data_IF_532079458426
#
_entry.id   IF_532079458426
#
_cell.length_a   1.000
_cell.length_b   1.000
_cell.length_c   1.000
_cell.angle_alpha   90.00
_cell.angle_beta   90.00
_cell.angle_gamma   90.00
#
_symmetry.space_group_name_H-M   'P 1'
#
loop_
_entity.id
_entity.type
_entity.pdbx_description
1 polymer ?
#
# COMPACT_ATOMS: atom_id res chain seq x y z
N UNK A 1 -23.95 -50.11 -12.19
CA UNK A 1 -24.37 -49.85 -10.99
C UNK A 1 -23.72 -49.90 -9.77
N UNK A 2 -23.02 -48.30 -9.20
CA UNK A 2 -23.04 -48.63 -7.79
C UNK A 2 -22.98 -46.38 -8.06
N UNK A 3 -23.84 -46.19 -7.55
CA UNK A 3 -24.53 -44.72 -6.94
C UNK A 3 -23.12 -44.82 -5.59
N UNK A 4 -22.64 -43.40 -6.05
CA UNK A 4 -21.65 -42.53 -5.15
C UNK A 4 -22.54 -41.37 -5.03
N UNK A 5 -23.45 -41.12 -3.50
CA UNK A 5 -23.77 -40.68 -3.36
C UNK A 5 -22.99 -39.37 -2.46
N UNK A 6 -22.42 -38.45 -3.43
CA UNK A 6 -21.54 -37.26 -2.67
C UNK A 6 -22.45 -36.63 -1.34
N UNK A 7 -22.34 -36.76 0.02
CA UNK A 7 -22.68 -36.15 0.89
C UNK A 7 -22.60 -34.25 0.67
N UNK A 8 -22.99 -33.55 0.41
CA UNK A 8 -22.90 -32.31 0.98
C UNK A 8 -22.35 -31.85 2.07
N UNK A 9 -21.24 -31.67 2.15
CA UNK A 9 -20.52 -31.22 3.89
C UNK A 9 -20.62 -29.82 3.50
N UNK A 10 -22.30 -29.31 4.56
CA UNK A 10 -22.39 -28.26 4.92
C UNK A 10 -21.30 -27.21 5.58
N UNK A 11 -20.60 -26.30 5.29
CA UNK A 11 -19.87 -25.33 5.38
C UNK A 11 -20.48 -25.07 6.58
N UNK A 12 -19.73 -25.27 8.29
CA UNK A 12 -20.01 -25.01 9.29
C UNK A 12 -20.29 -23.36 9.38
N UNK A 13 -21.46 -22.97 10.00
CA UNK A 13 -21.56 -21.87 10.30
C UNK A 13 -20.51 -20.80 11.33
N UNK A 14 -20.14 -19.70 10.61
CA UNK A 14 -19.53 -19.10 11.01
C UNK A 14 -20.21 -18.77 12.26
N UNK A 15 -19.25 -18.64 13.27
CA UNK A 15 -20.04 -18.45 14.44
C UNK A 15 -20.09 -16.73 14.57
N UNK A 16 -21.62 -16.07 14.43
CA UNK A 16 -21.85 -15.17 15.10
C UNK A 16 -21.60 -14.31 16.31
N UNK A 17 -20.36 -13.11 16.51
CA UNK A 17 -19.83 -12.89 17.83
C UNK A 17 -21.54 -12.42 18.62
N UNK A 18 -21.69 -12.67 20.01
CA UNK A 18 -22.25 -12.60 20.97
C UNK A 18 -22.36 -11.10 21.52
N UNK A 19 -22.93 -10.40 21.09
CA UNK A 19 -23.20 -8.92 21.56
C UNK A 19 -23.56 -8.94 23.12
N UNK A 20 -22.73 -7.88 23.82
CA UNK A 20 -22.98 -7.86 25.21
C UNK A 20 -23.78 -7.42 25.72
N UNK A 21 -24.54 -8.50 26.19
CA UNK A 21 -25.84 -8.80 27.29
C UNK A 21 -24.98 -8.61 28.93
N UNK A 22 -24.57 -7.45 29.57
CA UNK A 22 -25.20 -7.41 30.90
C UNK A 22 -24.00 -8.26 31.79
N UNK A 23 -22.82 -7.29 32.20
CA UNK A 23 -22.73 -7.61 33.19
C UNK A 23 -22.78 -6.12 34.58
N UNK A 24 -23.65 -6.83 35.37
CA UNK A 24 -23.76 -6.14 37.09
C UNK A 24 -22.66 -5.47 37.61
N UNK A 25 -22.59 -4.25 38.30
CA UNK A 25 -21.27 -3.82 39.05
C UNK A 25 -21.24 -4.91 40.19
N UNK A 26 -19.70 -4.05 40.13
CA UNK A 26 -19.23 -4.47 41.76
C UNK A 26 -18.64 -3.69 42.45
N UNK A 27 -19.01 -2.94 43.50
CA UNK A 27 -18.83 -1.56 44.13
C UNK A 27 -17.40 -2.09 44.73
N UNK A 28 -16.42 -1.17 44.86
CA UNK A 28 -15.79 -1.58 45.84
C UNK A 28 -15.38 -0.28 46.45
N UNK A 29 -15.42 0.07 47.81
CA UNK A 29 -14.86 1.19 48.97
C UNK A 29 -13.92 1.73 49.00
N UNK A 30 -12.95 2.38 48.63
CA UNK A 30 -11.87 2.80 49.23
C UNK A 30 -12.04 3.74 50.37
N UNK A 31 -11.55 3.86 51.43
CA UNK A 31 -11.80 4.95 52.62
C UNK A 31 -10.63 6.24 52.19
N UNK A 32 -11.10 7.53 52.13
CA UNK A 32 -10.28 8.42 51.90
C UNK A 32 -9.84 9.21 53.67
N UNK A 33 -8.63 9.08 53.48
CA UNK A 33 -7.63 9.93 54.70
C UNK A 33 -7.72 11.33 54.18
N UNK A 34 -8.15 11.90 55.04
CA UNK A 34 -8.06 13.85 54.83
C UNK A 34 -6.64 14.04 55.55
N UNK A 35 -5.78 14.64 54.90
CA UNK A 35 -4.59 15.57 54.83
C UNK A 35 -5.00 17.20 54.68
N UNK A 36 -5.26 17.99 55.58
CA UNK A 36 -5.42 19.49 54.54
C UNK A 36 -3.63 20.08 54.86
N UNK A 37 -3.70 20.64 53.84
CA UNK A 37 -2.37 21.91 53.37
C UNK A 37 -3.09 22.87 52.99
N UNK A 38 -2.50 24.15 53.23
CA UNK A 38 -3.21 24.97 53.21
C UNK A 38 -2.21 25.91 51.93
N UNK A 39 -2.47 25.88 50.74
CA UNK A 39 -1.43 26.58 49.99
C UNK A 39 -2.72 27.96 49.43
N UNK A 40 -2.33 28.99 49.31
CA UNK A 40 -2.56 30.49 48.91
C UNK A 40 -3.42 30.26 47.45
N UNK A 41 -3.96 30.88 47.18
CA UNK A 41 -4.84 31.16 46.20
C UNK A 41 -4.18 32.00 45.36
N UNK A 42 -3.54 32.01 44.13
CA UNK A 42 -3.12 32.98 43.24
C UNK A 42 -4.00 32.45 42.01
N UNK A 43 -4.90 33.20 41.72
CA UNK A 43 -5.67 32.98 40.67
C UNK A 43 -5.05 33.10 39.39
N UNK A 44 -4.88 32.17 38.30
CA UNK A 44 -4.47 31.88 37.31
C UNK A 44 -5.46 30.64 36.59
N UNK A 45 -6.83 31.33 36.91
CA UNK A 45 -7.41 30.09 35.71
C UNK A 45 -6.50 29.54 34.11
N UNK A 46 -5.82 28.18 34.37
CA UNK A 46 -5.53 27.34 33.43
C UNK A 46 -6.89 26.77 32.60
N UNK A 47 -7.50 26.67 31.86
CA UNK A 47 -8.37 26.72 31.26
C UNK A 47 -7.65 25.52 30.39
N UNK A 48 -7.44 24.27 31.36
CA UNK A 48 -7.40 23.41 29.90
C UNK A 48 -8.79 23.24 29.23
N UNK A 49 -8.29 23.47 27.51
CA UNK A 49 -9.34 23.11 26.93
C UNK A 49 -9.34 21.50 26.33
N UNK A 50 -10.21 20.50 27.48
CA UNK A 50 -10.00 19.41 27.27
C UNK A 50 -11.38 19.34 25.86
N UNK A 51 -10.52 18.78 25.02
CA UNK A 51 -11.44 18.39 23.64
C UNK A 51 -11.99 17.52 24.18
N UNK A 52 -13.50 17.55 24.26
CA UNK A 52 -14.83 16.92 24.60
C UNK A 52 -15.31 16.06 23.10
N UNK A 53 -14.88 15.26 22.75
CA UNK A 53 -15.35 14.14 21.79
C UNK A 53 -16.74 14.32 21.73
N UNK A 54 -17.49 15.05 21.39
CA UNK A 54 -19.00 14.86 20.89
C UNK A 54 -19.25 13.36 20.98
N UNK A 55 -20.27 12.85 21.40
CA UNK A 55 -21.06 12.08 21.09
C UNK A 55 -22.11 11.94 20.13
N UNK A 56 -21.56 12.53 19.44
CA UNK A 56 -22.78 12.81 18.01
C UNK A 56 -23.29 11.46 17.54
N UNK A 57 -24.45 11.28 17.40
CA UNK A 57 -25.38 10.00 17.44
C UNK A 57 -24.86 9.71 15.45
N UNK A 58 -24.44 8.08 15.38
CA UNK A 58 -23.63 8.07 13.71
C UNK A 58 -25.26 8.73 12.88
N UNK A 59 -24.97 9.88 11.82
CA UNK A 59 -25.23 10.50 10.66
C UNK A 59 -26.02 9.19 10.08
N UNK A 60 -27.13 8.71 10.31
CA UNK A 60 -27.91 7.62 9.06
C UNK A 60 -27.71 8.29 7.82
N UNK A 61 -27.35 8.14 6.96
CA UNK A 61 -27.08 8.74 5.52
C UNK A 61 -27.87 7.56 5.06
N UNK A 62 -29.00 8.05 4.26
CA UNK A 62 -30.05 6.91 3.85
C UNK A 62 -29.21 6.26 3.29
N UNK A 63 -29.61 5.00 2.30
CA UNK A 63 -29.08 3.80 1.97
C UNK A 63 -28.95 4.23 0.12
N UNK A 64 -28.41 4.45 -0.50
CA UNK A 64 -28.75 4.95 -1.92
C UNK A 64 -29.88 3.75 -2.22
N UNK A 65 -30.85 4.54 -3.19
CA UNK A 65 -31.80 3.36 -3.61
C UNK A 65 -30.92 3.08 -5.16
N UNK A 66 -30.73 1.82 -4.91
CA UNK A 66 -30.13 1.43 -6.27
C UNK A 66 -31.18 1.24 -7.31
N UNK A 67 -32.01 1.68 -8.21
CA UNK A 67 -33.46 1.37 -8.97
C UNK A 67 -33.09 0.86 -9.56
N UNK A 68 -31.02 -0.19 -9.50
CA UNK A 68 -31.32 -1.42 -10.25
C UNK A 68 -30.79 -2.63 -9.34
N UNK A 69 -31.76 -3.80 -10.10
CA UNK A 69 -30.95 -5.16 -9.54
C UNK A 69 -29.56 -5.17 -9.45
N UNK A 70 -28.74 -5.38 -8.27
CA UNK A 70 -27.65 -5.50 -7.91
C UNK A 70 -27.30 -7.10 -9.08
N UNK A 71 -25.91 -6.39 -9.82
CA UNK A 71 -25.57 -7.63 -11.04
C UNK A 71 -25.09 -8.69 -10.07
N UNK A 72 -25.85 -10.08 -10.14
CA UNK A 72 -25.32 -11.52 -9.81
C UNK A 72 -23.73 -11.43 -10.49
N UNK A 73 -22.83 -11.40 -9.16
CA UNK A 73 -21.45 -11.73 -9.87
C UNK A 73 -20.81 -12.67 -9.53
N UNK A 74 -20.62 -13.91 -9.96
CA UNK A 74 -19.79 -15.13 -9.74
C UNK A 74 -18.32 -15.21 -9.85
N UNK A 75 -18.15 -15.68 -8.99
CA UNK A 75 -16.22 -16.07 -9.09
C UNK A 75 -16.14 -17.33 -9.17
N UNK A 76 -14.84 -17.52 -10.50
CA UNK A 76 -14.78 -19.02 -10.21
C UNK A 76 -13.30 -19.38 -10.00
N UNK A 77 -12.81 -20.14 -9.31
CA UNK A 77 -11.17 -20.52 -8.86
C UNK A 77 -10.87 -21.08 -10.77
N UNK A 78 -9.71 -20.30 -11.37
CA UNK A 78 -9.78 -21.12 -12.59
C UNK A 78 -8.05 -20.73 -12.75
N UNK A 79 -7.41 -21.13 -11.25
CA UNK A 79 -5.67 -21.04 -11.47
C UNK A 79 -4.90 -21.72 -12.04
N UNK A 80 -6.04 -23.05 -11.40
CA UNK A 80 -5.27 -24.43 -12.11
C UNK A 80 -5.30 -24.68 -13.58
N UNK A 81 -6.54 -24.16 -13.85
CA UNK A 81 -6.64 -24.48 -15.25
C UNK A 81 -5.97 -23.32 -15.96
N UNK A 82 -5.79 -22.49 -15.70
CA UNK A 82 -5.17 -21.04 -16.44
C UNK A 82 -3.05 -21.05 -16.04
N UNK A 83 -3.40 -22.60 -15.35
CA UNK A 83 -1.43 -22.85 -15.57
C UNK A 83 -0.58 -22.11 -14.16
N UNK A 84 -1.37 -21.49 -13.34
CA UNK A 84 -1.14 -20.18 -12.32
C UNK A 84 -0.99 -21.35 -10.83
N UNK A 85 -0.16 -22.69 -10.67
CA UNK A 85 -0.02 -23.41 -9.59
C UNK A 85 0.43 -23.35 -8.92
N UNK A 86 1.65 -22.23 -8.89
CA UNK A 86 2.86 -22.16 -7.98
C UNK A 86 2.63 -22.16 -6.36
N UNK A 87 2.89 -22.63 -5.64
CA UNK A 87 3.13 -22.36 -3.86
C UNK A 87 3.56 -21.03 -3.65
N UNK A 88 2.92 -20.11 -2.91
CA UNK A 88 3.40 -19.09 -2.47
C UNK A 88 3.88 -19.30 -1.02
N UNK A 89 4.97 -19.10 -0.54
CA UNK A 89 5.86 -19.08 0.48
C UNK A 89 5.66 -17.90 1.32
N UNK A 90 5.47 -17.74 2.47
CA UNK A 90 6.28 -16.36 3.58
C UNK A 90 5.91 -17.36 4.41
N UNK A 91 7.13 -16.86 5.44
CA UNK A 91 7.55 -17.64 7.14
C UNK A 91 6.64 -19.25 6.57
N UNK A 92 6.38 -19.75 7.98
CA UNK A 92 6.20 -21.25 8.29
C UNK A 92 4.48 -21.30 7.94
N UNK A 93 4.38 -22.52 7.54
CA UNK A 93 2.65 -23.30 7.93
C UNK A 93 1.90 -23.01 8.45
N UNK A 94 2.23 -23.01 9.66
CA UNK A 94 1.53 -23.40 11.00
C UNK A 94 1.23 -22.25 11.98
N UNK A 95 2.74 -21.79 12.40
CA UNK A 95 2.76 -21.31 13.21
C UNK A 95 3.99 -19.84 12.60
N UNK A 96 3.70 -18.57 13.15
CA UNK A 96 4.19 -17.03 12.58
C UNK A 96 4.94 -16.69 14.36
N UNK A 97 6.40 -16.86 14.36
CA UNK A 97 6.88 -16.15 14.78
C UNK A 97 7.29 -14.73 15.20
N UNK A 98 7.49 -14.37 14.13
CA UNK A 98 7.60 -12.56 13.67
C UNK A 98 6.84 -12.28 12.95
N UNK A 99 6.69 -10.60 12.63
CA UNK A 99 5.57 -9.87 11.81
C UNK A 99 6.27 -9.92 10.58
N UNK A 100 7.51 -10.41 10.24
CA UNK A 100 7.78 -10.96 8.77
C UNK A 100 7.30 -11.68 8.38
N UNK A 101 7.16 -13.03 8.60
CA UNK A 101 5.96 -14.05 7.99
C UNK A 101 4.58 -13.95 8.11
N UNK A 102 4.15 -12.94 8.14
CA UNK A 102 2.12 -12.89 8.13
C UNK A 102 2.26 -11.44 6.68
N UNK A 103 3.28 -10.68 6.20
CA UNK A 103 3.22 -9.63 5.00
C UNK A 103 3.46 -10.51 3.71
N UNK A 104 2.39 -10.50 2.85
CA UNK A 104 2.35 -10.94 1.86
C UNK A 104 3.46 -10.37 0.82
N UNK A 105 3.62 -11.04 -0.48
CA UNK A 105 3.94 -10.64 -1.46
C UNK A 105 3.49 -9.70 -2.86
N UNK A 106 4.27 -9.19 -3.67
CA UNK A 106 3.90 -8.21 -4.88
C UNK A 106 3.42 -10.10 -5.84
N UNK A 107 2.58 -8.74 -6.70
CA UNK A 107 2.60 -8.82 -8.20
C UNK A 107 2.70 -8.18 -8.99
N UNK A 108 3.28 -8.00 -10.70
CA UNK A 108 3.72 -7.30 -11.73
C UNK A 108 2.93 -7.64 -13.00
N UNK A 109 2.06 -7.82 -13.61
CA UNK A 109 1.10 -6.90 -14.56
C UNK A 109 2.53 -6.00 -15.70
N UNK A 110 2.67 -6.88 -17.16
CA UNK A 110 3.46 -6.23 -17.52
C UNK A 110 3.62 -7.26 -18.80
N UNK A 111 4.32 -6.37 -19.52
CA UNK A 111 4.56 -7.24 -21.28
C UNK A 111 5.47 -7.30 -21.52
N UNK A 112 6.62 -8.63 -20.43
CA UNK A 112 7.74 -9.00 -20.92
C UNK A 112 8.96 -8.80 -21.84
N UNK A 113 7.89 -9.13 -23.23
CA UNK A 113 8.03 -9.75 -24.60
C UNK A 113 8.48 -8.76 -25.42
N UNK A 114 7.52 -7.71 -25.22
CA UNK A 114 6.52 -6.72 -25.88
C UNK A 114 6.09 -7.36 -26.78
N UNK A 115 4.49 -8.31 -26.99
CA UNK A 115 4.11 -8.97 -28.05
C UNK A 115 2.71 -8.36 -27.67
N UNK A 116 2.68 -7.59 -26.60
CA UNK A 116 1.34 -6.80 -26.62
C UNK A 116 0.13 -7.48 -25.37
N UNK A 117 0.86 -8.50 -25.24
CA UNK A 117 0.29 -9.10 -23.95
C UNK A 117 0.66 -8.82 -22.38
N UNK A 118 0.05 -8.92 -21.44
CA UNK A 118 0.16 -8.75 -19.95
C UNK A 118 0.81 -9.94 -19.98
N UNK A 119 1.58 -10.03 -19.69
CA UNK A 119 2.56 -11.50 -18.58
C UNK A 119 2.80 -11.01 -17.20
N UNK A 120 2.50 -12.06 -15.97
CA UNK A 120 2.41 -12.15 -14.92
C UNK A 120 3.86 -12.14 -14.00
N UNK A 121 4.33 -11.38 -13.23
CA UNK A 121 5.00 -11.83 -12.54
C UNK A 121 4.66 -11.88 -10.36
N UNK A 122 5.11 -13.05 -10.40
CA UNK A 122 4.68 -12.91 -9.10
C UNK A 122 6.31 -13.24 -8.04
N UNK A 123 5.83 -12.36 -7.05
CA UNK A 123 6.86 -12.20 -6.16
C UNK A 123 6.90 -13.49 -5.11
N UNK A 124 8.13 -14.24 -4.52
CA UNK A 124 7.40 -15.15 -3.65
C UNK A 124 8.67 -14.96 -2.41
N UNK A 125 8.13 -15.28 -0.98
CA UNK A 125 9.06 -15.30 -0.29
C UNK A 125 9.63 -16.64 0.15
N UNK A 126 10.07 -16.95 1.71
CA UNK A 126 10.83 -17.86 2.06
C UNK A 126 10.39 -18.32 3.56
N UNK A 127 11.30 -18.85 4.42
CA UNK A 127 10.78 -19.42 5.63
C UNK A 127 12.44 -19.11 6.29
N UNK A 128 12.52 -18.94 7.55
CA UNK A 128 13.89 -19.12 8.91
C UNK A 128 14.12 -20.63 8.37
N UNK A 129 13.58 -21.40 8.46
CA UNK A 129 13.84 -22.87 8.77
C UNK A 129 14.72 -23.04 7.56
N UNK A 130 14.54 -21.95 6.23
CA UNK A 130 15.37 -22.44 4.86
C UNK A 130 14.30 -23.85 3.82
N UNK A 131 15.14 -24.23 2.90
CA UNK A 131 14.28 -24.96 2.12
C UNK A 131 15.89 -26.04 1.84
N UNK A 132 15.67 -27.47 1.71
CA UNK A 132 16.69 -28.55 1.51
C UNK A 132 16.89 -27.87 -0.44
N UNK A 133 18.04 -27.67 -0.51
CA UNK A 133 19.02 -27.01 -2.19
C UNK A 133 18.20 -27.57 -2.79
N UNK A 134 17.92 -26.90 -3.82
CA UNK A 134 16.87 -27.00 -5.09
C UNK A 134 15.42 -27.02 -4.66
N UNK A 135 14.79 -26.90 -3.72
CA UNK A 135 13.62 -27.18 -3.78
C UNK A 135 12.92 -25.19 -2.37
N UNK A 136 14.08 -24.80 -2.63
CA UNK A 136 13.63 -23.43 -2.19
C UNK A 136 12.42 -22.60 -3.36
N UNK A 137 11.34 -22.18 -2.41
CA UNK A 137 10.65 -21.64 -3.15
C UNK A 137 11.13 -20.24 -4.13
N UNK A 138 11.03 -19.49 -4.99
CA UNK A 138 11.20 -18.59 -6.51
C UNK A 138 10.45 -18.12 -6.22
N UNK A 139 10.65 -16.48 -7.25
CA UNK A 139 9.60 -16.11 -7.66
C UNK A 139 8.81 -16.59 -8.83
N UNK A 140 7.91 -16.16 -10.18
CA UNK A 140 7.39 -16.94 -10.94
C UNK A 140 7.15 -15.42 -12.16
N UNK A 141 7.95 -15.90 -13.06
CA UNK A 141 7.24 -15.32 -14.16
C UNK A 141 6.49 -16.03 -15.71
N UNK A 142 4.97 -15.66 -15.51
CA UNK A 142 4.42 -16.32 -16.05
C UNK A 142 3.76 -15.68 -17.78
N UNK A 143 4.22 -16.44 -18.80
CA UNK A 143 4.29 -15.76 -20.13
C UNK A 143 2.48 -16.14 -20.50
N UNK A 144 2.23 -15.13 -20.67
CA UNK A 144 0.55 -15.31 -21.28
C UNK A 144 0.76 -16.04 -22.95
N UNK A 145 0.18 -16.82 -22.93
CA UNK A 145 -0.04 -17.76 -23.99
C UNK A 145 -1.57 -17.31 -25.10
N UNK A 146 -2.47 -16.19 -24.59
CA UNK A 146 -3.57 -15.79 -25.55
C UNK A 146 -4.41 -16.44 -25.58
N UNK A 147 -4.76 -17.37 -25.11
CA UNK A 147 -6.22 -17.94 -24.39
C UNK A 147 -6.61 -18.22 -23.29
N UNK A 148 -6.09 -17.42 -22.60
CA UNK A 148 -6.27 -17.20 -21.09
C UNK A 148 -5.88 -18.47 -20.08
N UNK A 149 -4.32 -18.97 -20.49
CA UNK A 149 -3.13 -19.90 -20.22
C UNK A 149 -2.33 -19.35 -19.41
N UNK A 150 -1.36 -19.69 -19.30
CA UNK A 150 0.04 -19.05 -18.91
C UNK A 150 0.96 -20.49 -18.79
N UNK A 151 2.32 -20.19 -19.12
CA UNK A 151 3.70 -20.71 -19.34
C UNK A 151 4.77 -20.26 -17.93
N UNK A 152 4.96 -21.20 -17.54
CA UNK A 152 6.27 -20.41 -16.40
C UNK A 152 6.95 -20.92 -16.90
N UNK A 153 7.96 -19.51 -17.45
CA UNK A 153 9.16 -19.03 -18.07
C UNK A 153 10.40 -18.58 -17.22
N UNK A 154 10.17 -18.39 -15.83
CA UNK A 154 11.13 -18.21 -14.72
C UNK A 154 12.59 -18.53 -15.20
N UNK A 155 12.64 -19.98 -15.49
CA UNK A 155 13.94 -20.36 -15.74
C UNK A 155 14.76 -20.02 -16.81
N UNK A 156 13.93 -19.75 -18.14
CA UNK A 156 14.29 -19.34 -19.43
C UNK A 156 14.52 -17.53 -19.15
N UNK A 157 13.76 -16.74 -18.64
CA UNK A 157 13.74 -15.92 -18.35
C UNK A 157 15.02 -15.03 -17.24
N UNK A 158 15.67 -16.41 -16.82
CA UNK A 158 16.92 -15.85 -15.66
C UNK A 158 15.91 -15.64 -14.38
N UNK A 159 15.04 -15.77 -13.86
CA UNK A 159 14.26 -14.86 -12.96
C UNK A 159 14.08 -15.40 -11.45
N UNK A 160 15.13 -17.03 -11.94
CA UNK A 160 15.20 -18.11 -10.55
C UNK A 160 15.62 -17.35 -9.00
N UNK A 161 14.96 -17.14 -8.36
CA UNK A 161 15.49 -16.36 -7.34
C UNK A 161 14.47 -16.35 -5.73
N UNK A 162 15.06 -17.26 -4.62
CA UNK A 162 14.33 -17.19 -3.61
C UNK A 162 15.54 -16.49 -2.59
N UNK A 163 14.19 -15.87 -1.68
CA UNK A 163 14.58 -14.86 -0.53
C UNK A 163 13.27 -14.91 -0.52
N UNK A 164 13.18 -13.46 0.84
CA UNK A 164 11.34 -12.67 1.47
C UNK A 164 11.44 -11.82 0.54
N UNK A 165 10.98 -12.28 -0.78
CA UNK A 165 10.36 -10.88 -1.62
C UNK A 165 9.32 -10.54 -0.89
N UNK A 166 8.99 -9.18 -1.42
CA UNK A 166 8.15 -8.49 -0.52
C UNK A 166 7.48 -7.56 -1.85
N UNK A 167 7.56 -7.12 -2.31
CA UNK A 167 7.10 -6.19 -3.78
C UNK A 167 7.90 -6.45 -4.98
N UNK A 168 6.92 -5.70 -5.91
CA UNK A 168 7.73 -5.21 -7.64
C UNK A 168 7.08 -3.81 -8.13
N UNK A 169 8.03 -3.36 -9.00
CA UNK A 169 7.56 -2.25 -9.65
C UNK A 169 8.32 -2.51 -10.62
N UNK A 170 7.86 -1.92 -12.00
CA UNK A 170 8.03 -2.13 -13.23
C UNK A 170 8.32 -0.84 -13.84
N UNK A 171 9.42 -0.66 -14.67
CA UNK A 171 9.74 0.65 -15.33
C UNK A 171 11.08 0.24 -16.50
N UNK A 172 11.26 0.92 -17.69
CA UNK A 172 11.94 1.27 -18.63
C UNK A 172 13.01 2.39 -17.81
N UNK A 173 14.32 1.40 -17.21
CA UNK A 173 14.93 2.63 -16.17
C UNK A 173 16.07 3.09 -17.13
N UNK A 174 16.77 2.46 -18.21
CA UNK A 174 17.65 2.58 -18.68
C UNK A 174 17.16 3.24 -20.59
N UNK A 175 16.17 3.57 -20.29
CA UNK A 175 15.38 3.90 -21.64
C UNK A 175 15.59 2.96 -22.68
N UNK A 176 15.79 1.31 -22.58
CA UNK A 176 16.00 1.22 -23.81
C UNK A 176 14.63 0.60 -24.47
N UNK A 177 13.29 0.68 -24.31
CA UNK A 177 12.14 0.11 -24.75
C UNK A 177 11.95 -1.23 -24.50
N UNK A 178 12.46 -1.00 -23.14
CA UNK A 178 12.00 -2.80 -22.19
C UNK A 178 12.06 -2.69 -21.05
N UNK A 179 10.69 -2.67 -20.49
CA UNK A 179 10.02 -2.61 -19.10
C UNK A 179 11.12 -4.15 -18.18
N UNK A 180 11.65 -3.20 -17.35
CA UNK A 180 12.80 -4.15 -16.51
C UNK A 180 11.73 -3.87 -14.96
N UNK A 181 12.78 -4.68 -13.96
CA UNK A 181 11.98 -5.35 -12.91
C UNK A 181 12.72 -4.72 -11.57
N UNK A 182 12.01 -3.90 -10.61
CA UNK A 182 12.73 -4.06 -9.19
C UNK A 182 11.82 -4.26 -8.34
N UNK A 183 12.71 -5.12 -7.29
CA UNK A 183 12.01 -6.34 -6.50
C UNK A 183 12.74 -6.20 -5.44
N UNK A 184 12.00 -5.89 -4.37
CA UNK A 184 12.00 -5.66 -2.91
C UNK A 184 12.17 -7.00 -2.26
N UNK A 185 12.85 -6.49 -1.25
CA UNK A 185 13.04 -7.96 -0.10
C UNK A 185 13.42 -7.37 1.16
N UNK A 186 13.27 -8.17 2.03
CA UNK A 186 13.56 -8.06 3.64
C UNK A 186 15.31 -9.06 3.22
N UNK A 187 16.43 -8.06 3.40
CA UNK A 187 17.38 -8.42 2.84
C UNK A 187 18.19 -7.28 1.85
N UNK A 188 18.23 -7.85 0.83
CA UNK A 188 19.09 -7.18 -0.29
C UNK A 188 17.81 -7.01 -2.02
N UNK A 189 17.09 -6.02 -1.64
CA UNK A 189 16.63 -5.47 -3.30
C UNK A 189 17.31 -6.24 -4.41
N UNK A 190 16.94 -6.27 -5.14
CA UNK A 190 17.34 -6.74 -6.84
C UNK A 190 16.59 -5.44 -8.11
N UNK A 191 17.59 -5.41 -8.77
CA UNK A 191 17.21 -4.69 -9.99
C UNK A 191 17.41 -6.08 -11.47
N UNK A 192 16.82 -6.17 -12.07
CA UNK A 192 16.75 -6.89 -13.10
C UNK A 192 16.32 -5.83 -14.12
N UNK A 193 17.88 -5.68 -15.24
CA UNK A 193 17.45 -5.36 -16.49
C UNK A 193 16.85 -6.43 -17.48
N UNK A 194 16.17 -5.94 -18.27
CA UNK A 194 15.22 -7.02 -19.59
C UNK A 194 16.15 -6.36 -20.43
N UNK A 195 16.74 -7.45 -21.01
CA UNK A 195 17.72 -7.43 -22.11
C UNK A 195 17.23 -7.52 -23.57
N UNK A 196 16.08 -7.56 -23.88
CA UNK A 196 15.01 -7.56 -25.15
C UNK A 196 14.75 -8.91 -25.54
N UNK A 197 15.74 -9.83 -24.71
CA UNK A 197 14.92 -11.09 -25.45
C UNK A 197 14.43 -12.21 -24.67
N UNK A 198 13.76 -11.19 -23.65
CA UNK A 198 12.79 -12.38 -22.59
C UNK A 198 13.38 -13.01 -21.82
N UNK A 199 14.34 -12.23 -21.23
CA UNK A 199 15.88 -12.77 -20.71
C UNK A 199 15.81 -11.21 -19.41
N UNK A 200 16.55 -11.49 -18.34
CA UNK A 200 16.58 -10.48 -17.46
C UNK A 200 18.24 -10.74 -16.97
N UNK A 201 19.28 -9.73 -16.51
CA UNK A 201 20.15 -9.47 -15.77
C UNK A 201 19.88 -8.59 -14.46
N UNK A 202 20.30 -9.61 -13.28
CA UNK A 202 20.79 -8.99 -12.21
C UNK A 202 21.95 -7.91 -12.22
N UNK A 203 21.49 -6.17 -12.40
CA UNK A 203 22.70 -5.49 -12.24
C UNK A 203 22.71 -4.59 -11.27
N UNK A 204 21.78 -4.97 -9.58
CA UNK A 204 21.98 -4.52 -8.70
C UNK A 204 23.64 -3.63 -8.31
N UNK A 205 24.23 -4.74 -8.77
CA UNK A 205 25.46 -4.44 -8.05
C UNK A 205 26.37 -3.36 -9.02
N UNK A 206 25.47 -3.45 -10.23
CA UNK A 206 26.43 -2.56 -11.40
C UNK A 206 26.08 -1.41 -11.28
N UNK A 207 24.40 -1.05 -10.67
CA UNK A 207 23.59 0.02 -10.63
C UNK A 207 23.86 1.08 -9.30
N UNK A 208 24.47 0.65 -8.62
CA UNK A 208 24.92 1.26 -6.96
C UNK A 208 23.90 0.81 -6.05
N UNK A 209 23.29 -0.09 -6.41
CA UNK A 209 22.08 -0.49 -5.27
C UNK A 209 22.35 -1.53 -4.31
N UNK A 210 23.68 -2.06 -3.75
CA UNK A 210 24.00 -2.62 -2.76
C UNK A 210 23.93 -1.91 -1.85
N UNK A 211 23.29 -3.34 -0.73
CA UNK A 211 22.82 -2.41 0.48
C UNK A 211 24.02 -3.09 1.63
N UNK A 212 24.83 -2.41 2.43
CA UNK A 212 25.33 -2.69 3.55
C UNK A 212 25.21 -3.46 5.01
N UNK A 213 23.70 -3.60 4.85
CA UNK A 213 22.89 -3.82 5.98
C UNK A 213 21.38 -4.62 5.65
N UNK A 214 20.85 -5.86 5.78
CA UNK A 214 19.79 -6.03 5.55
C UNK A 214 18.41 -4.60 5.89
N UNK A 215 17.72 -4.13 5.03
CA UNK A 215 16.17 -3.79 5.43
C UNK A 215 15.18 -4.59 5.07
N UNK A 216 14.26 -4.17 5.32
CA UNK A 216 13.11 -4.53 5.32
C UNK A 216 11.84 -3.35 4.25
N UNK A 217 12.23 -3.63 2.70
CA UNK A 217 12.04 -2.97 1.95
C UNK A 217 10.45 -3.54 1.28
N UNK A 218 9.04 -3.05 1.22
CA UNK A 218 8.18 -3.40 1.26
C UNK A 218 7.53 -3.06 -0.22
N UNK A 219 7.39 -1.96 -0.32
CA UNK A 219 6.82 -1.28 -1.63
C UNK A 219 7.84 -0.13 -2.50
N UNK A 220 7.59 -0.28 -3.73
CA UNK A 220 8.49 0.53 -4.72
C UNK A 220 7.83 0.93 -5.55
N UNK A 221 8.34 2.35 -6.43
CA UNK A 221 7.82 3.09 -7.97
C UNK A 221 8.51 3.70 -8.55
N UNK A 222 9.05 3.37 -10.00
CA UNK A 222 9.41 4.32 -10.43
C UNK A 222 9.20 6.08 -10.69
N UNK A 223 9.97 6.56 -10.59
CA UNK A 223 9.59 7.90 -11.24
C UNK A 223 10.28 8.83 -12.13
N UNK A 224 9.95 9.80 -12.35
CA UNK A 224 11.27 11.10 -13.06
C UNK A 224 10.59 12.33 -12.02
N UNK A 225 11.48 11.99 -10.46
CA UNK A 225 11.15 13.20 -9.95
C UNK A 225 11.60 14.97 -10.32
N UNK A 226 12.82 14.85 -11.08
CA UNK A 226 13.17 15.81 -11.55
C UNK A 226 13.09 16.55 -12.57
N UNK A 227 12.37 15.52 -13.61
CA UNK A 227 11.88 15.63 -15.01
C UNK A 227 13.20 15.74 -16.09
N UNK A 228 14.00 14.91 -15.67
CA UNK A 228 15.61 14.74 -16.55
C UNK A 228 15.25 13.58 -17.60
N UNK A 229 13.99 12.80 -17.46
CA UNK A 229 13.73 11.65 -18.30
C UNK A 229 14.54 10.49 -18.34
N UNK A 230 14.62 10.14 -17.04
CA UNK A 230 15.29 9.44 -16.57
C UNK A 230 14.27 8.88 -15.16
N UNK A 231 14.04 7.37 -15.46
CA UNK A 231 13.09 6.84 -14.09
C UNK A 231 14.08 6.61 -12.80
N UNK A 232 13.79 7.75 -11.86
CA UNK A 232 14.50 7.08 -10.89
C UNK A 232 13.45 6.26 -9.81
N UNK A 233 13.84 5.97 -8.51
CA UNK A 233 13.48 4.96 -7.79
C UNK A 233 13.22 4.92 -6.52
N UNK A 234 11.68 5.25 -6.05
CA UNK A 234 11.47 4.98 -4.31
C UNK A 234 11.23 3.97 -3.93
N UNK A 235 11.87 3.57 -2.56
CA UNK A 235 11.23 2.53 -1.77
C UNK A 235 11.14 2.65 -0.56
N UNK A 236 9.66 2.33 -0.42
CA UNK A 236 9.45 2.08 1.16
C UNK A 236 9.59 1.32 2.20
N UNK A 237 10.49 1.57 3.40
CA UNK A 237 10.84 0.78 4.17
C UNK A 237 10.29 0.87 5.55
N UNK A 238 9.78 -0.54 5.44
CA UNK A 238 8.28 -1.00 7.08
C UNK A 238 9.03 -0.64 8.18
N UNK A 239 9.71 -1.96 8.58
CA UNK A 239 10.44 -1.69 10.14
C UNK A 239 11.64 -1.89 9.76
N UNK A 240 12.41 -1.93 10.97
CA UNK A 240 14.30 -1.80 10.97
C UNK A 240 14.04 -3.31 11.92
N UNK A 241 13.97 -4.48 11.29
CA UNK A 241 13.83 -5.50 12.31
C UNK A 241 15.03 -6.78 11.36
N UNK A 242 15.32 -7.08 13.32
CA UNK A 242 16.17 -7.32 13.60
C UNK A 242 16.03 -8.70 14.20
N UNK A 243 15.96 -9.75 13.70
CA UNK A 243 15.41 -11.26 14.51
C UNK A 243 16.37 -11.73 16.25
N UNK A 244 17.56 -11.06 15.86
CA UNK A 244 18.11 -11.34 17.78
C UNK A 244 17.45 -10.00 18.29
N UNK A 245 17.27 -8.76 18.14
CA UNK A 245 16.71 -7.95 19.21
C UNK A 245 15.16 -7.70 19.19
N UNK A 246 14.12 -8.63 18.61
CA UNK A 246 12.80 -8.78 18.32
C UNK A 246 12.45 -9.45 19.17
N UNK A 247 11.62 -8.62 20.08
CA UNK A 247 11.01 -9.10 21.49
C UNK A 247 10.10 -10.51 21.11
N UNK A 248 9.65 -11.63 21.76
CA UNK A 248 9.44 -12.84 21.47
C UNK A 248 8.15 -12.22 21.51
N UNK A 249 6.55 -13.13 21.39
CA UNK A 249 5.74 -13.42 20.94
C UNK A 249 5.30 -13.39 22.87
N UNK A 250 4.15 -12.35 22.63
CA UNK A 250 3.47 -12.21 24.28
C UNK A 250 4.51 -11.58 25.10
N UNK A 251 5.70 -10.76 24.70
CA UNK A 251 6.65 -10.39 26.03
C UNK A 251 6.11 -9.16 26.12
N UNK A 252 4.98 -8.22 25.78
CA UNK A 252 4.81 -6.69 26.45
C UNK A 252 3.26 -6.84 25.28
N UNK A 253 2.90 -4.97 25.51
CA UNK A 253 1.42 -5.37 25.27
C UNK A 253 1.52 -5.19 23.41
N UNK A 254 2.84 -4.65 22.59
CA UNK A 254 2.36 -4.73 21.22
C UNK A 254 2.59 -6.10 20.89
N UNK A 255 2.92 -7.23 22.04
CA UNK A 255 3.46 -8.59 21.14
C UNK A 255 2.41 -9.48 22.20
N UNK A 256 1.13 -8.76 22.20
CA UNK A 256 -0.30 -9.24 23.05
C UNK A 256 -1.79 -8.44 22.29
N UNK A 257 -2.31 -9.31 21.19
CA UNK A 257 -3.53 -8.44 21.07
C UNK A 257 -4.99 -9.65 21.82
N UNK A 258 -6.07 -8.69 22.40
CA UNK A 258 -6.73 -8.94 22.96
C UNK A 258 -6.90 -9.97 24.46
N UNK A 259 -5.15 -9.93 24.89
CA UNK A 259 -4.48 -10.54 25.60
C UNK A 259 -4.34 -12.07 25.57
N UNK A 260 -4.12 -12.46 24.12
CA UNK A 260 -3.62 -13.51 23.27
C UNK A 260 -2.44 -12.91 23.18
N UNK A 261 -1.45 -13.96 23.34
CA UNK A 261 -0.18 -13.96 22.75
C UNK A 261 0.16 -13.72 21.25
N UNK A 262 1.01 -12.67 20.51
CA UNK A 262 1.08 -12.57 19.14
C UNK A 262 2.58 -11.94 19.42
N UNK A 263 2.72 -11.88 18.01
CA UNK A 263 4.42 -11.38 17.61
C UNK A 263 4.27 -10.10 17.50
N UNK A 264 5.20 -9.61 17.79
CA UNK A 264 5.24 -7.79 17.84
C UNK A 264 4.79 -7.37 16.95
N UNK A 265 3.77 -5.95 16.71
CA UNK A 265 3.11 -5.31 16.13
C UNK A 265 4.54 -4.05 15.48
N UNK A 266 3.70 -3.68 14.39
CA UNK A 266 5.00 -2.87 14.21
C UNK A 266 5.32 -1.43 15.29
N UNK A 267 3.99 -0.91 15.95
CA UNK A 267 4.35 -0.15 16.66
C UNK A 267 5.22 -0.56 17.95
N UNK A 268 5.55 -1.69 18.48
CA UNK A 268 6.79 -2.22 19.13
C UNK A 268 8.08 -2.53 18.62
N UNK A 269 8.73 -2.18 17.54
CA UNK A 269 9.57 -1.93 16.41
C UNK A 269 9.82 -0.34 15.74
N UNK A 270 11.52 -0.27 15.88
CA UNK A 270 11.59 0.80 15.29
C UNK A 270 11.42 0.44 13.60
N UNK A 271 10.71 1.89 13.05
CA UNK A 271 10.50 2.14 11.94
C UNK A 271 11.32 2.28 11.41
N UNK A 272 11.30 1.77 9.73
CA UNK A 272 12.74 2.12 8.82
C UNK A 272 12.23 3.27 7.92
N UNK A 273 13.11 3.89 7.27
CA UNK A 273 13.11 5.34 6.34
C UNK A 273 13.15 4.90 5.21
N UNK A 274 12.53 5.53 4.96
CA UNK A 274 11.51 5.45 3.41
C UNK A 274 13.49 5.81 2.49
N UNK A 275 13.72 5.30 0.84
CA UNK A 275 14.75 5.98 0.21
C UNK A 275 14.42 6.62 -1.26
N UNK A 276 15.09 7.36 -1.45
CA UNK A 276 14.66 7.87 -2.98
C UNK A 276 16.30 7.95 -3.48
N UNK A 277 16.24 6.93 -4.80
CA UNK A 277 17.52 6.74 -5.66
C UNK A 277 17.26 7.92 -7.09
N UNK A 278 18.13 8.44 -7.04
CA UNK A 278 18.41 9.13 -8.52
C UNK A 278 19.20 8.49 -9.23
N UNK A 279 18.30 8.38 -10.97
CA UNK A 279 18.98 7.67 -12.00
C UNK A 279 20.06 8.77 -12.25
N UNK A 280 21.25 8.67 -12.65
CA UNK A 280 22.03 8.99 -12.74
C UNK A 280 22.26 9.12 -14.40
N UNK A 281 21.65 8.75 -15.11
CA UNK A 281 21.18 8.23 -16.62
C UNK A 281 22.58 7.77 -17.35
N UNK A 282 23.26 6.81 -16.39
CA UNK A 282 24.40 6.27 -17.41
C UNK A 282 23.82 4.78 -16.81
N UNK A 283 22.81 4.15 -16.17
CA UNK A 283 22.26 3.09 -15.63
C UNK A 283 22.81 3.00 -14.15
N UNK A 284 23.34 3.84 -13.67
CA UNK A 284 23.46 3.59 -12.09
C UNK A 284 23.03 4.58 -11.04
N UNK A 285 23.03 4.22 -10.23
CA UNK A 285 21.82 5.09 -9.02
C UNK A 285 22.51 5.57 -8.17
N UNK A 286 21.89 7.33 -7.24
CA UNK A 286 22.56 7.73 -6.50
C UNK A 286 21.35 8.26 -4.90
N UNK A 287 21.98 7.74 -4.48
CA UNK A 287 21.05 7.70 -2.82
C UNK A 287 20.54 9.28 -2.45
N UNK A 288 19.50 9.65 -2.77
CA UNK A 288 19.21 11.33 -2.33
C UNK A 288 18.08 11.45 -1.10
N UNK A 289 18.16 10.56 -0.32
CA UNK A 289 16.97 10.05 0.47
C UNK A 289 17.04 11.07 1.56
N UNK A 290 17.93 11.71 2.28
CA UNK A 290 18.42 12.77 2.88
C UNK A 290 18.25 13.94 2.03
N UNK A 291 18.75 14.33 1.37
CA UNK A 291 18.80 16.07 0.19
C UNK A 291 17.67 16.09 -0.19
N UNK A 292 16.27 15.32 -0.52
CA UNK A 292 15.21 15.18 -1.04
C UNK A 292 14.10 15.10 -0.19
N UNK A 293 14.56 14.94 1.13
CA UNK A 293 14.05 15.25 1.93
C UNK A 293 12.84 14.18 2.78
N UNK A 294 13.16 12.91 1.89
CA UNK A 294 11.94 11.91 2.00
C UNK A 294 12.81 10.87 3.29
N UNK A 295 13.42 10.86 3.97
CA UNK A 295 14.30 10.51 4.77
C UNK A 295 14.07 11.09 6.43
N UNK A 296 13.17 12.02 6.01
CA UNK A 296 13.30 13.07 7.16
C UNK A 296 11.89 12.76 7.87
N UNK A 297 10.48 12.04 7.75
CA UNK A 297 9.46 11.51 8.19
C UNK A 297 10.15 10.71 9.09
N UNK A 298 9.48 10.81 10.23
CA UNK A 298 10.14 9.40 11.67
C UNK A 298 9.07 8.66 11.54
N UNK A 299 9.04 7.91 12.02
CA UNK A 299 8.27 6.57 13.11
C UNK A 299 7.21 6.70 12.04
N UNK A 300 6.97 6.39 10.63
CA UNK A 300 5.90 5.72 10.00
C UNK A 300 6.30 4.44 9.45
N UNK A 301 5.32 3.58 9.35
CA UNK A 301 5.50 1.78 9.20
C UNK A 301 5.02 2.39 7.72
N UNK A 302 6.20 2.76 6.39
CA UNK A 302 5.88 2.65 5.17
C UNK A 302 5.64 1.42 4.41
N UNK A 303 4.63 1.54 3.37
CA UNK A 303 4.37 -0.01 2.96
C UNK A 303 4.40 0.01 1.21
N UNK A 304 3.39 0.67 0.96
CA UNK A 304 3.04 0.93 -0.66
C UNK A 304 3.09 1.80 -1.11
N UNK A 305 3.92 2.67 -1.70
CA UNK A 305 4.15 3.79 -2.72
C UNK A 305 3.15 3.57 -3.54
N UNK A 306 2.43 4.88 -4.77
CA UNK A 306 1.63 5.18 -4.95
C UNK A 306 2.11 6.62 -5.52
N UNK A 307 2.37 6.85 -7.16
CA UNK A 307 2.91 8.01 -7.25
C UNK A 307 1.60 8.49 -8.37
N UNK A 308 1.32 9.84 -8.00
CA UNK A 308 0.70 10.80 -9.27
C UNK A 308 0.80 11.83 -8.69
N UNK A 309 0.82 12.98 -9.81
CA UNK A 309 0.20 14.25 -9.65
C UNK A 309 -1.01 14.77 -9.28
N UNK A 310 -1.04 15.03 -7.67
CA UNK A 310 -2.39 15.17 -7.17
C UNK A 310 -2.71 16.37 -6.97
N UNK A 311 -1.73 17.03 -7.48
CA UNK A 311 -2.35 18.64 -7.29
C UNK A 311 -2.41 19.22 -8.69
N UNK A 312 -2.27 18.18 -9.61
CA UNK A 312 -1.93 18.66 -11.23
C UNK A 312 -1.10 20.21 -11.43
N UNK A 313 -0.15 20.25 -10.64
CA UNK A 313 0.74 21.22 -10.80
C UNK A 313 2.12 20.22 -11.60
N UNK A 314 1.68 19.42 -12.19
CA UNK A 314 2.59 18.33 -13.20
C UNK A 314 3.74 18.21 -12.64
N UNK A 315 4.44 17.97 -11.08
CA UNK A 315 5.08 16.96 -11.23
C UNK A 315 4.45 15.96 -10.42
N UNK A 316 5.82 15.02 -10.56
CA UNK A 316 5.32 13.56 -9.91
C UNK A 316 5.28 13.71 -8.71
N UNK A 317 4.17 13.37 -7.40
CA UNK A 317 4.19 13.25 -5.90
C UNK A 317 4.36 11.94 -5.50
N UNK A 318 4.39 11.75 -4.23
CA UNK A 318 4.37 10.38 -3.42
C UNK A 318 3.56 10.03 -2.04
N UNK A 319 2.20 9.55 -2.66
CA UNK A 319 1.80 8.56 -1.33
C UNK A 319 2.15 6.91 -1.11
N UNK A 320 2.54 7.88 0.30
CA UNK A 320 2.88 5.99 0.87
C UNK A 320 1.85 5.64 1.84
N UNK A 321 1.10 4.47 1.71
CA UNK A 321 0.18 4.12 2.66
C UNK A 321 0.89 3.10 3.80
N UNK A 322 0.85 3.73 4.97
CA UNK A 322 1.38 3.19 6.19
C UNK A 322 1.00 2.36 6.90
N UNK A 323 1.02 1.19 7.45
CA UNK A 323 0.18 0.26 8.44
C UNK A 323 0.51 1.09 9.75
N UNK A 324 -0.74 1.06 10.58
CA UNK A 324 -0.58 1.81 12.22
C UNK A 324 -0.14 2.57 12.20
N UNK A 325 0.29 3.80 11.46
CA UNK A 325 1.03 4.89 11.75
C UNK A 325 0.39 5.76 10.39
N UNK A 326 0.25 7.32 10.31
CA UNK A 326 -0.54 8.07 9.71
C UNK A 326 0.47 7.78 8.76
N UNK A 327 -0.31 8.32 7.22
CA UNK A 327 -0.05 7.47 5.81
C UNK A 327 0.82 9.31 5.81
N UNK A 328 2.01 9.09 4.99
CA UNK A 328 2.67 10.21 4.37
C UNK A 328 1.73 10.80 2.47
N UNK A 329 2.48 12.29 2.65
CA UNK A 329 2.14 12.58 1.04
C UNK A 329 3.29 13.42 0.67
N UNK A 330 4.38 13.08 0.10
CA UNK A 330 5.34 14.02 -0.43
C UNK A 330 4.60 14.56 -1.70
N UNK A 331 4.42 15.99 -1.03
CA UNK A 331 4.33 16.65 -2.54
C UNK A 331 6.08 17.41 -2.91
N UNK A 332 6.05 17.19 -4.43
CA UNK A 332 7.01 17.64 -4.91
C UNK A 332 7.38 19.14 -5.41
N UNK A 333 8.20 19.30 -4.19
CA UNK A 333 8.54 21.24 -4.54
C UNK A 333 8.81 21.46 -5.79
N UNK A 334 9.01 20.54 -6.81
CA UNK A 334 9.78 21.06 -7.92
C UNK A 334 11.45 21.17 -8.08
N UNK A 335 11.89 21.46 -7.23
CA UNK A 335 13.60 22.13 -6.94
C UNK A 335 14.44 20.20 -6.77
N UNK A 336 13.79 19.40 -6.99
CA UNK A 336 14.12 18.08 -6.22
C UNK A 336 14.02 17.74 -4.39
N UNK A 337 13.60 18.28 -4.02
CA UNK A 337 12.86 18.07 -2.69
C UNK A 337 11.43 17.82 -2.60
N UNK A 338 11.38 16.96 -1.72
CA UNK A 338 9.68 16.68 -1.07
C UNK A 338 9.14 17.42 0.45
N UNK A 339 8.26 17.67 0.37
CA UNK A 339 7.49 18.31 1.65
C UNK A 339 6.41 17.33 2.01
N UNK A 340 6.33 16.42 3.11
CA UNK A 340 5.00 15.87 3.64
C UNK A 340 3.88 16.90 3.95
N UNK A 341 3.00 16.70 2.93
CA UNK A 341 1.44 17.14 2.88
C UNK A 341 0.21 16.35 3.32
N UNK A 342 0.63 15.19 3.83
CA UNK A 342 -0.57 14.10 4.50
C UNK A 342 -1.46 14.80 5.68
N UNK A 343 -0.91 15.65 6.77
CA UNK A 343 -1.65 16.41 7.53
C UNK A 343 -2.83 16.70 7.44
N UNK A 344 -1.91 18.15 6.30
CA UNK A 344 -2.80 19.04 5.64
C UNK A 344 -3.64 18.75 4.45
N UNK A 345 -3.32 17.97 3.61
CA UNK A 345 -4.39 16.97 2.78
C UNK A 345 -5.45 16.41 3.49
N UNK A 346 -5.56 16.21 4.56
CA UNK A 346 -6.30 14.91 5.22
C UNK A 346 -6.00 13.43 4.91
N UNK A 347 -5.08 13.24 4.23
CA UNK A 347 -4.62 11.64 3.88
C UNK A 347 -4.50 10.85 5.24
N UNK A 348 -3.51 11.89 6.06
CA UNK A 348 -3.01 10.87 7.06
C UNK A 348 -3.41 10.23 8.14
N UNK A 349 -4.86 11.22 8.17
CA UNK A 349 -5.53 11.21 9.16
C UNK A 349 -7.48 11.20 8.92
N UNK A 350 -7.71 10.66 9.52
CA UNK A 350 -9.44 11.02 9.63
C UNK A 350 -9.89 11.84 10.21
N UNK A 351 -11.05 12.39 10.36
CA UNK A 351 -12.00 13.79 10.83
C UNK A 351 -12.22 13.83 12.35
N UNK A 352 -11.57 12.51 12.99
CA UNK A 352 -11.73 12.52 14.39
C UNK A 352 -9.83 12.45 14.75
N UNK A 353 -8.99 12.69 13.92
CA UNK A 353 -7.73 12.65 14.06
C UNK A 353 -6.84 11.10 14.24
N UNK A 354 -7.90 10.14 14.47
CA UNK A 354 -7.16 9.18 14.04
C UNK A 354 -6.49 8.42 13.07
N UNK A 355 -5.63 7.62 12.62
CA UNK A 355 -4.53 7.46 11.71
C UNK A 355 -5.55 6.20 11.26
N UNK A 356 -5.61 6.63 9.54
CA UNK A 356 -6.03 5.31 8.52
C UNK A 356 -5.23 4.56 8.08
N UNK A 357 -4.53 3.74 9.16
CA UNK A 357 -3.77 2.94 8.74
C UNK A 357 -3.64 1.84 7.22
N UNK A 358 -2.96 1.81 6.32
CA UNK A 358 -3.27 0.96 5.30
C UNK A 358 -2.20 0.53 4.87
N UNK A 359 -2.34 -0.95 4.59
CA UNK A 359 -1.37 -1.95 3.68
C UNK A 359 -1.14 -1.40 2.13
N UNK A 360 -2.58 -1.16 1.29
CA UNK A 360 -2.23 -1.07 -0.04
C UNK A 360 -3.35 0.25 -0.43
N UNK A 361 -2.68 0.80 -1.69
CA UNK A 361 -3.51 1.96 -2.11
C UNK A 361 -3.60 1.93 -3.55
N UNK A 362 -3.90 2.50 -3.79
CA UNK A 362 -4.23 3.01 -5.70
C UNK A 362 -4.78 4.21 -5.89
N UNK A 363 -4.49 4.88 -7.25
CA UNK A 363 -4.60 6.27 -7.25
C UNK A 363 -5.45 6.05 -9.00
N UNK A 364 -6.06 6.68 -9.02
CA UNK A 364 -6.78 7.07 -10.48
C UNK A 364 -8.15 8.21 -10.05
N UNK A 365 -8.07 8.95 -11.57
CA UNK A 365 -9.29 9.57 -11.97
C UNK A 365 -10.81 8.84 -11.57
N UNK A 366 -11.05 8.44 -10.02
CA UNK A 366 -12.03 7.45 -10.88
C UNK A 366 -13.76 8.11 -10.95
N UNK A 367 -13.83 9.44 -11.02
CA UNK A 367 -15.08 10.13 -11.55
C UNK A 367 -14.86 11.11 -12.66
N UNK A 368 -13.66 10.94 -13.23
CA UNK A 368 -13.44 11.39 -14.34
C UNK A 368 -13.29 13.20 -14.72
N UNK A 369 -13.64 13.77 -13.35
CA UNK A 369 -13.05 15.15 -13.15
C UNK A 369 -11.71 16.12 -13.11
N UNK A 370 -10.51 15.30 -13.62
CA UNK A 370 -9.43 15.51 -14.04
C UNK A 370 -8.11 15.36 -12.34
N UNK A 371 -8.77 15.53 -11.26
CA UNK A 371 -7.92 14.83 -10.19
C UNK A 371 -7.75 13.57 -9.89
N UNK A 372 -6.65 13.18 -9.18
CA UNK A 372 -6.58 11.63 -9.32
C UNK A 372 -7.00 11.48 -7.65
N UNK A 373 -7.99 10.47 -7.33
CA UNK A 373 -8.23 10.44 -6.56
C UNK A 373 -7.20 9.28 -5.74
N UNK A 374 -7.80 8.67 -4.44
CA UNK A 374 -6.79 7.77 -3.60
C UNK A 374 -7.36 6.56 -3.14
N UNK A 375 -7.73 5.61 -3.58
CA UNK A 375 -7.95 4.34 -2.73
C UNK A 375 -7.40 3.97 -2.18
N UNK A 376 -7.73 3.21 -0.42
CA UNK A 376 -6.88 2.86 -0.16
C UNK A 376 -7.65 1.67 1.14
N UNK A 377 -6.87 0.58 1.54
CA UNK A 377 -7.84 -0.66 2.08
C UNK A 377 -7.16 -0.13 4.15
N UNK A 378 -8.40 0.47 4.77
CA UNK A 378 -7.85 0.26 6.04
C UNK A 378 -8.12 -0.86 6.92
N UNK A 379 -6.68 -1.01 7.56
CA UNK A 379 -6.57 -2.04 8.53
C UNK A 379 -7.30 -1.76 10.11
N UNK A 380 -8.27 -1.03 10.22
CA UNK A 380 -9.13 -0.71 11.41
C UNK A 380 -10.68 -1.10 10.97
N UNK A 381 -11.65 -2.00 11.96
CA UNK A 381 -13.02 -1.76 10.97
C UNK A 381 -13.49 -0.65 11.92
N UNK A 382 -13.75 0.12 10.79
CA UNK A 382 -14.65 1.34 11.06
C UNK A 382 -15.90 0.60 10.99
N UNK A 383 -16.45 0.10 11.96
CA UNK A 383 -17.90 -0.42 12.63
C UNK A 383 -18.76 1.02 11.90
N UNK A 384 -18.60 1.40 10.94
CA UNK A 384 -19.43 2.47 10.32
C UNK A 384 -19.58 1.94 9.09
N UNK A 385 -20.03 0.86 7.91
CA UNK A 385 -20.48 0.89 7.09
C UNK A 385 -21.61 2.30 6.77
N UNK A 386 -21.00 3.74 6.45
CA UNK A 386 -21.77 4.85 5.84
C UNK A 386 -21.93 4.58 4.78
N UNK A 387 -22.88 4.41 3.83
CA UNK A 387 -23.09 4.27 2.73
C UNK A 387 -22.65 5.62 2.19
N UNK A 388 -22.09 6.11 0.85
CA UNK A 388 -21.20 7.31 0.99
C UNK A 388 -22.40 8.39 0.95
N UNK A 389 -23.15 9.40 1.63
CA UNK A 389 -23.47 10.84 1.58
C UNK A 389 -22.61 10.94 0.14
N UNK A 390 -23.34 11.36 -0.67
CA UNK A 390 -22.44 11.91 -1.71
C UNK A 390 -22.06 13.53 -1.36
N UNK A 391 -21.14 13.07 -0.30
CA UNK A 391 -20.07 14.62 0.09
C UNK A 391 -18.68 13.85 0.87
N UNK A 392 -18.40 12.81 0.53
CA UNK A 392 -17.29 12.08 1.35
C UNK A 392 -16.25 11.56 0.46
N UNK A 393 -16.51 12.09 -0.94
CA UNK A 393 -15.44 11.84 -2.19
C UNK A 393 -15.27 13.16 -3.24
N UNK A 394 -14.33 13.53 -3.43
CA UNK A 394 -13.85 14.65 -3.57
C UNK A 394 -13.55 15.61 -2.57
N UNK A 395 -12.45 15.84 -1.89
CA UNK A 395 -11.58 16.73 -1.69
C UNK A 395 -11.13 17.40 -3.18
N UNK A 396 -11.84 18.42 -4.25
CA UNK A 396 -10.71 18.60 -4.86
C UNK A 396 -10.29 20.13 -3.77
N UNK A 397 -9.30 19.80 -3.83
CA UNK A 397 -8.48 21.10 -3.13
C UNK A 397 -8.34 22.11 -3.95
N UNK A 398 -9.00 23.11 -4.02
CA UNK A 398 -8.82 24.18 -4.58
C UNK A 398 -8.78 25.72 -3.61
N UNK A 399 -7.56 25.65 -3.47
CA UNK A 399 -7.07 26.70 -2.51
C UNK A 399 -7.35 28.39 -3.56
N UNK A 400 -8.75 28.75 -3.16
CA UNK A 400 -8.75 29.92 -4.40
C UNK A 400 -8.67 31.11 -3.31
N UNK A 401 -7.76 31.65 -2.85
CA UNK A 401 -7.54 33.01 -2.42
C UNK A 401 -8.44 34.15 -3.42
N UNK A 402 -9.99 34.46 -2.90
CA UNK A 402 -10.69 35.64 -3.48
C UNK A 402 -10.12 36.72 -3.01
N UNK A 403 -9.58 37.82 -3.34
CA UNK A 403 -9.72 39.27 -3.28
C UNK A 403 -10.48 39.92 -4.31
N UNK A 404 -11.36 40.22 -3.82
CA UNK A 404 -12.62 40.91 -4.58
C UNK A 404 -12.81 42.06 -5.80
N UNK A 405 -13.60 41.96 -6.30
CA UNK A 405 -14.65 42.83 -7.94
C UNK A 405 -13.84 43.23 -9.22
N UNK A 406 -14.85 42.33 -9.53
CA UNK A 406 -15.66 43.25 -10.73
C UNK A 406 -16.58 42.32 -11.73
N UNK A 407 -17.59 42.49 -12.37
CA UNK A 407 -17.96 42.19 -13.28
C UNK A 407 -18.21 42.21 -14.88
N UNK A 408 -17.40 41.52 -15.56
CA UNK A 408 -17.87 41.44 -17.15
C UNK A 408 -17.71 40.09 -17.74
N UNK A 409 -18.77 39.77 -18.52
CA UNK A 409 -19.88 39.67 -19.85
C UNK A 409 -19.03 37.99 -20.46
N UNK A 410 -20.35 37.60 -20.78
CA UNK A 410 -19.87 37.02 -21.86
C UNK A 410 -19.68 36.90 -23.17
N UNK A 411 -18.86 36.30 -23.89
CA UNK A 411 -18.81 36.22 -25.18
C UNK A 411 -18.88 34.46 -25.66
N UNK A 412 -19.82 34.58 -26.72
CA UNK A 412 -19.95 33.06 -27.14
C UNK A 412 -19.00 32.96 -28.93
N UNK A 413 -18.43 32.17 -28.64
CA UNK A 413 -17.91 31.29 -29.85
C UNK A 413 -17.47 30.32 -30.65
N UNK A 414 -18.60 29.99 -31.54
CA UNK A 414 -17.92 28.74 -31.93
C UNK A 414 -17.15 28.73 -33.21
N UNK A 415 -16.31 27.31 -33.29
CA UNK A 415 -15.54 27.37 -34.46
C UNK A 415 -14.75 25.74 -34.05
N UNK A 416 -15.30 24.40 -34.13
CA UNK A 416 -14.73 23.28 -35.56
C UNK A 416 -13.28 23.32 -35.72
N UNK A 417 -13.06 22.01 -35.01
CA UNK A 417 -11.88 21.56 -35.61
C UNK A 417 -11.87 19.85 -35.09
N UNK A 418 -12.04 18.71 -36.19
CA UNK A 418 -11.92 17.37 -36.22
C UNK A 418 -10.81 17.10 -36.27
N UNK A 419 -10.81 16.23 -34.99
CA UNK A 419 -10.10 15.16 -34.83
C UNK A 419 -10.60 13.87 -34.95
N UNK A 420 -9.80 12.19 -35.25
CA UNK A 420 -11.22 11.24 -35.49
C UNK A 420 -10.38 10.29 -33.98
N UNK A 421 -11.50 9.67 -33.19
CA UNK A 421 -11.14 8.66 -33.02
C UNK A 421 -11.83 7.35 -32.94
N UNK A 422 -11.19 6.38 -33.17
CA UNK A 422 -11.62 5.10 -33.73
C UNK A 422 -13.06 4.69 -32.28
N UNK A 423 -13.69 4.19 -32.89
CA UNK A 423 -14.98 3.93 -31.93
C UNK A 423 -14.61 2.45 -31.83
N UNK A 424 -14.42 2.11 -30.58
CA UNK A 424 -15.12 0.42 -30.78
C UNK A 424 -16.71 -0.22 -30.69
N UNK A 425 -16.57 -0.65 -31.56
CA UNK A 425 -17.47 -1.86 -31.33
C UNK A 425 -17.93 -2.55 -30.28
N UNK A 426 -18.87 -2.73 -30.08
CA UNK A 426 -19.38 -3.90 -28.95
C UNK A 426 -19.79 -5.14 -29.91
N UNK A 427 -18.56 -6.30 -29.15
CA UNK A 427 -19.00 -7.18 -29.57
C UNK A 427 -19.76 -8.04 -28.49
N UNK A 428 -21.21 -8.91 -28.43
CA UNK A 428 -21.34 -9.52 -27.06
C UNK A 428 -21.70 -10.79 -27.99
N UNK A 429 -21.41 -11.78 -27.00
CA UNK A 429 -21.51 -13.46 -26.87
C UNK A 429 -21.49 -13.51 -25.27
#
# INVERSE_FOLDING_TARGET
>A
MRKNTGTVTEIPEIPVCPGPNGVTGISVTVPVFFLLTLAVQTGVEVRGQGVAVPKRPPRQAPAPKLDIPLPKVHFEDVASKAGLAARHVTGQEREKRYILETVGSGVALFDYNNDGWLDIFLVNGTTFEGFPKGQEPTNHLYRNNKDGTFTDVTAQANLVRSGWGQGVCVGDYDNDGYDDLFVTYFGQNVLYRNTGQGRFADVTQNAGLMHKSARWSTGCSFLDYDKDGDLDLFVANYVDFEVEKTPAKGSGRYCTWKGIPVMCGPRGLPAGKNILYRNNGDGTFTDVSEKSGVAGPAGHYAFTPAVSDYDNDGWPDIYVACDSTPNLLYHNEGNGTFTDAGMLSGSALNEDGQEQAGMGVSAADYDSDGFIDLVKTNCRPEWEFRPPTTTQMASSILSRQTSPTTPRRSIATTETGRSRMPVFKRVSA
#
